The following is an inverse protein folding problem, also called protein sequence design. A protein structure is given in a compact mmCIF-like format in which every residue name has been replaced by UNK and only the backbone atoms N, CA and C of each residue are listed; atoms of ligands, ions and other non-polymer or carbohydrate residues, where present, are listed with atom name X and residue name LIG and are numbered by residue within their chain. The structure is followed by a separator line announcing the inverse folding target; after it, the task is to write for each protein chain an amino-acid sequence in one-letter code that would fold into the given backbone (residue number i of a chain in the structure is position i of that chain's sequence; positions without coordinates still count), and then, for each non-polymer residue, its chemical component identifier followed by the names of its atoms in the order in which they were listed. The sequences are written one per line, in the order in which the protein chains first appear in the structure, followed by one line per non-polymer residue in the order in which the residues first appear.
data_IF_220509857552
#
_entry.id   IF_220509857552
#
_cell.length_a   1.000
_cell.length_b   1.000
_cell.length_c   1.000
_cell.angle_alpha   90.00
_cell.angle_beta   90.00
_cell.angle_gamma   90.00
#
_symmetry.space_group_name_H-M   'P 1'
#
loop_
_entity.id
_entity.type
_entity.pdbx_description
1 polymer ?
#
# COMPACT_ATOMS: atom_id res chain seq x y z
N UNK A 1 -9.80 3.64 -2.79
CA UNK A 1 -7.79 3.55 -2.90
C UNK A 1 -7.68 4.50 -2.51
N UNK A 2 -6.06 3.94 -1.28
CA UNK A 2 -5.16 4.54 -0.81
C UNK A 2 -4.22 4.34 -1.13
N UNK A 3 -3.21 5.13 -0.67
CA UNK A 3 -1.56 5.37 -1.18
C UNK A 3 -0.99 5.21 0.91
N UNK A 4 0.08 4.51 0.65
CA UNK A 4 0.77 3.92 2.03
C UNK A 4 1.96 4.42 1.98
N UNK A 5 2.90 5.02 2.79
CA UNK A 5 3.78 5.90 2.98
C UNK A 5 4.78 4.86 4.13
N UNK A 6 5.92 3.73 3.51
CA UNK A 6 6.25 2.90 3.99
C UNK A 6 7.75 3.20 4.34
N UNK A 7 8.26 2.88 5.36
CA UNK A 7 9.77 3.31 5.65
C UNK A 7 10.25 1.66 6.42
N UNK A 8 11.12 1.36 6.14
CA UNK A 8 12.12 0.01 6.62
C UNK A 8 10.40 -0.67 6.63
N UNK A 9 9.88 -1.22 5.64
CA UNK A 9 8.88 -1.88 5.79
C UNK A 9 7.46 -1.22 6.31
N UNK A 10 7.99 -0.90 7.61
CA UNK A 10 6.35 -0.20 8.16
C UNK A 10 5.57 0.88 7.38
N UNK A 11 4.69 0.64 8.10
CA UNK A 11 3.52 1.63 7.22
C UNK A 11 3.72 3.22 8.55
N UNK A 12 3.73 4.09 7.80
CA UNK A 12 4.09 5.79 8.60
C UNK A 12 2.84 6.39 8.40
N UNK A 13 1.99 6.45 7.37
CA UNK A 13 0.86 7.12 6.98
C UNK A 13 0.13 6.50 5.92
N UNK A 14 -1.12 6.85 5.88
CA UNK A 14 -1.97 6.22 5.06
C UNK A 14 -3.12 7.67 4.09
N UNK A 15 -2.82 8.03 3.09
CA UNK A 15 -3.49 9.21 2.52
C UNK A 15 -4.58 8.43 1.50
N UNK A 16 -5.35 9.28 1.13
CA UNK A 16 -6.32 9.03 -0.27
C UNK A 16 -5.57 9.25 -1.27
N UNK A 17 -4.73 10.04 -1.24
CA UNK A 17 -4.06 10.48 -2.88
C UNK A 17 -2.18 10.18 -2.47
N UNK A 18 -1.78 10.22 -3.73
CA UNK A 18 -0.32 10.18 -4.03
C UNK A 18 0.20 11.14 -3.43
N UNK A 19 -0.13 12.25 -3.63
CA UNK A 19 0.56 13.67 -3.65
C UNK A 19 0.74 14.19 -1.78
N UNK A 20 -0.30 13.81 -1.22
CA UNK A 20 -0.65 13.54 0.33
C UNK A 20 0.70 13.17 0.74
N UNK A 21 1.14 11.68 0.48
CA UNK A 21 1.96 10.81 1.02
C UNK A 21 3.21 11.49 0.65
N UNK A 22 3.36 12.01 -0.79
CA UNK A 22 5.05 13.15 -0.82
C UNK A 22 5.12 14.44 0.26
N UNK A 23 3.77 14.80 0.33
CA UNK A 23 3.88 16.25 1.28
C UNK A 23 4.09 15.46 2.91
N UNK A 24 3.71 14.55 3.13
CA UNK A 24 3.96 13.97 4.60
C UNK A 24 5.55 13.46 4.76
N UNK A 25 6.07 12.94 3.51
CA UNK A 25 7.52 12.40 3.54
C UNK A 25 8.21 13.52 3.37
N UNK A 26 8.36 14.75 2.83
CA UNK A 26 8.58 16.34 2.93
C UNK A 26 8.93 16.48 4.17
N UNK A 27 7.26 16.46 4.93
CA UNK A 27 7.57 17.38 6.48
C UNK A 27 8.04 16.32 7.25
N UNK A 28 8.21 14.96 6.95
CA UNK A 28 8.98 13.95 8.11
C UNK A 28 10.43 13.96 7.48
N UNK A 29 11.32 15.17 6.73
CA UNK A 29 12.42 14.84 6.15
C UNK A 29 12.48 13.64 5.95
N UNK A 30 11.58 12.64 4.78
CA UNK A 30 12.29 11.36 4.34
C UNK A 30 11.95 11.54 2.44
N UNK A 31 11.82 13.12 2.27
CA UNK A 31 11.97 13.10 0.67
C UNK A 31 13.33 14.42 1.02
N UNK A 32 13.67 14.37 -0.42
CA UNK A 32 15.04 15.37 -0.63
C UNK A 32 14.56 16.17 -1.73
N UNK A 33 14.86 17.43 -1.79
CA UNK A 33 14.95 17.67 -3.23
C UNK A 33 16.01 18.00 -3.97
N UNK A 34 16.08 17.35 -5.45
CA UNK A 34 17.64 17.31 -5.69
C UNK A 34 16.99 18.36 -7.17
N UNK A 35 17.89 18.73 -8.45
CA UNK A 35 18.08 19.26 -9.01
C UNK A 35 16.94 19.07 -10.34
N UNK A 36 16.37 18.00 -10.64
CA UNK A 36 15.19 17.63 -11.26
C UNK A 36 13.71 17.14 -10.87
N UNK A 37 13.44 17.25 -9.05
CA UNK A 37 12.80 16.70 -9.13
C UNK A 37 12.44 16.55 -7.32
N UNK A 38 11.65 15.45 -6.81
CA UNK A 38 12.02 14.98 -4.98
C UNK A 38 12.70 13.50 -5.52
N UNK A 39 13.15 12.98 -4.28
CA UNK A 39 13.55 11.91 -4.08
C UNK A 39 13.46 11.16 -2.86
N UNK A 40 12.38 10.03 -3.18
CA UNK A 40 12.71 9.93 -1.28
C UNK A 40 13.79 9.07 -0.59
N UNK A 41 13.96 9.25 0.82
CA UNK A 41 15.27 8.44 1.35
C UNK A 41 15.10 7.12 1.70
N UNK A 42 16.00 6.56 0.98
CA UNK A 42 16.34 5.16 0.88
C UNK A 42 15.27 4.42 1.23
N UNK A 43 14.69 3.37 1.98
CA UNK A 43 13.90 3.06 2.62
C UNK A 43 12.64 3.24 2.87
N UNK A 44 12.07 4.59 1.92
CA UNK A 44 11.18 5.14 2.09
C UNK A 44 10.35 4.90 0.67
N UNK A 45 9.20 4.16 0.77
CA UNK A 45 8.17 3.67 -0.60
C UNK A 45 6.70 4.30 -0.65
N UNK A 46 5.93 4.82 -1.37
CA UNK A 46 4.94 5.12 -1.42
C UNK A 46 4.10 4.16 -2.44
N UNK A 47 3.42 3.05 -1.53
CA UNK A 47 2.50 2.25 -2.28
C UNK A 47 1.61 2.35 -2.44
N UNK A 48 0.62 2.25 -3.64
CA UNK A 48 -0.72 1.97 -3.78
C UNK A 48 -1.82 0.83 -3.09
N UNK A 49 -2.41 1.13 -2.50
CA UNK A 49 -3.16 0.05 -1.25
C UNK A 49 -4.61 0.11 -2.30
N UNK A 50 -4.35 -0.56 -3.15
CA UNK A 50 -5.28 -1.17 -3.73
C UNK A 50 -5.52 -2.54 -3.02
N UNK A 51 -6.47 -2.29 -1.95
CA UNK A 51 -7.00 -3.29 -1.11
C UNK A 51 -8.03 -3.91 -2.19
N UNK A 52 -7.26 -5.06 -2.79
CA UNK A 52 -7.66 -6.33 -3.83
C UNK A 52 -8.63 -6.94 -2.98
N UNK A 53 -9.94 -6.53 -2.83
CA UNK A 53 -10.84 -7.70 -2.29
C UNK A 53 -10.63 -9.03 -2.54
N UNK A 54 -9.77 -9.80 -1.50
CA UNK A 54 -9.29 -11.20 -1.83
C UNK A 54 -10.52 -12.06 -1.80
N UNK A 55 -11.58 -11.98 -2.15
CA UNK A 55 -12.86 -12.65 -2.65
C UNK A 55 -12.33 -14.13 -2.27
N UNK A 56 -12.78 -14.57 -1.24
CA UNK A 56 -12.50 -16.17 -0.52
C UNK A 56 -12.35 -16.91 -2.00
N UNK A 57 -11.27 -17.38 -2.50
CA UNK A 57 -11.77 -18.57 -3.56
C UNK A 57 -12.59 -19.56 -2.46
N UNK A 58 -13.73 -19.41 -3.42
CA UNK A 58 -15.24 -20.12 -2.83
C UNK A 58 -14.77 -21.07 -2.29
N UNK A 59 -15.45 -21.61 -1.44
CA UNK A 59 -15.56 -22.90 -1.11
C UNK A 59 -15.92 -23.68 -2.76
N UNK A 60 -15.13 -24.68 -2.49
CA UNK A 60 -15.97 -25.75 -3.68
C UNK A 60 -17.32 -26.44 -3.20
N UNK A 61 -18.72 -26.33 -3.94
CA UNK A 61 -19.66 -26.81 -3.57
C UNK A 61 -19.79 -28.10 -3.76
N UNK A 62 -19.70 -29.41 -2.51
CA UNK A 62 -20.37 -30.79 -2.67
C UNK A 62 -19.88 -31.97 -3.77
N UNK A 63 -19.27 -32.63 -2.72
CA UNK A 63 -20.16 -34.14 -2.51
C UNK A 63 -20.85 -34.28 -1.74
N UNK A 64 -21.96 -34.12 -1.74
CA UNK A 64 -23.45 -35.51 -0.98
C UNK A 64 -23.04 -36.69 -1.57
N UNK A 65 -22.13 -37.72 -0.92
CA UNK A 65 -22.56 -39.04 -2.06
C UNK A 65 -23.63 -39.49 -0.92
N UNK A 66 -24.61 -39.87 -1.35
CA UNK A 66 -25.46 -40.82 -0.60
C UNK A 66 -25.05 -41.90 0.20
N UNK A 67 -25.68 -42.43 1.33
CA UNK A 67 -25.29 -43.13 1.64
C UNK A 67 -25.94 -44.55 0.86
N UNK A 68 -25.44 -45.43 0.76
CA UNK A 68 -26.45 -46.63 0.40
C UNK A 68 -25.76 -47.83 1.29
#
# INVERSE_FOLDING_TARGET
MSFVLKKDGAEIARHSTRLACVVEAIERKLAVRWRRGMCLVGDVHIEEDRSREVRPLSEAPRKQERRA
#
